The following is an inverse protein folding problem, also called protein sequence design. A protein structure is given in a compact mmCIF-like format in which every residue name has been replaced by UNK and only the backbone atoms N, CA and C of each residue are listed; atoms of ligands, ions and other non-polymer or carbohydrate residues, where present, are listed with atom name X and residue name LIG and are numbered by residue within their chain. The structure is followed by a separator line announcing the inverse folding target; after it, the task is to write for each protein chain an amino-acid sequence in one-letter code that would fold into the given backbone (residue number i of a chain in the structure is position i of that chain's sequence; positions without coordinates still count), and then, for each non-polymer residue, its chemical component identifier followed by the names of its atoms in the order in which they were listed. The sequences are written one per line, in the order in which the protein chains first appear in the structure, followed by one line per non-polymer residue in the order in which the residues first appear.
data_IF_229368467982
#
_entry.id   IF_229368467982
#
_cell.length_a   1.000
_cell.length_b   1.000
_cell.length_c   1.000
_cell.angle_alpha   90.00
_cell.angle_beta   90.00
_cell.angle_gamma   90.00
#
_symmetry.space_group_name_H-M   'P 1'
#
loop_
_entity.id
_entity.type
_entity.pdbx_description
1 polymer ?
#
# COMPACT_ATOMS: atom_id res chain seq x y z
N UNK A 1 -3.53 49.91 19.69
CA UNK A 1 -4.13 48.87 19.72
C UNK A 1 -3.18 47.84 19.21
N UNK A 2 -2.28 47.04 19.94
CA UNK A 2 -1.49 46.25 19.95
C UNK A 2 -2.01 45.11 20.69
N UNK A 3 -2.23 43.86 19.63
CA UNK A 3 -2.64 42.61 20.68
C UNK A 3 -1.32 41.73 20.31
N UNK A 4 -1.04 41.36 21.82
CA UNK A 4 -0.35 40.17 22.30
C UNK A 4 -0.59 38.96 22.07
N UNK A 5 0.17 37.86 21.47
CA UNK A 5 -0.36 36.88 21.51
C UNK A 5 -0.02 36.14 23.07
N UNK A 6 -0.70 35.37 23.81
CA UNK A 6 -0.37 34.83 25.00
C UNK A 6 -0.50 33.38 24.27
N UNK A 7 1.08 32.55 24.27
CA UNK A 7 1.22 31.32 24.40
C UNK A 7 0.45 30.15 25.84
N UNK A 8 -0.31 29.50 25.53
CA UNK A 8 -0.99 28.37 26.01
C UNK A 8 -0.15 27.16 25.89
N UNK A 9 0.44 26.78 27.51
CA UNK A 9 1.50 25.85 27.58
C UNK A 9 0.60 24.47 27.55
N UNK A 10 1.62 23.44 27.15
CA UNK A 10 0.67 22.11 27.13
C UNK A 10 1.02 21.65 28.16
N UNK A 11 0.65 21.32 29.29
CA UNK A 11 0.82 20.47 30.38
C UNK A 11 0.91 18.86 30.38
N UNK A 12 1.59 18.25 30.10
CA UNK A 12 2.16 16.69 30.57
C UNK A 12 0.53 16.18 31.06
N UNK A 13 0.31 14.79 30.49
CA UNK A 13 -0.49 13.81 31.11
C UNK A 13 0.57 13.32 31.40
N UNK A 14 1.27 12.90 32.68
CA UNK A 14 1.62 11.88 33.06
C UNK A 14 0.92 10.02 33.32
N UNK A 15 1.62 9.07 33.20
CA UNK A 15 0.85 7.96 33.15
C UNK A 15 0.82 7.77 34.98
N UNK A 16 -0.40 7.16 35.20
CA UNK A 16 -0.68 6.09 36.18
C UNK A 16 -1.74 6.46 36.55
N UNK A 17 -2.92 5.07 36.99
CA UNK A 17 -4.23 5.50 37.39
C UNK A 17 -5.51 5.95 36.11
N UNK A 18 -5.81 4.33 35.81
CA UNK A 18 -7.43 4.44 35.15
C UNK A 18 -8.48 4.80 35.85
N UNK A 19 -9.41 4.94 35.52
CA UNK A 19 -10.46 5.96 36.01
C UNK A 19 -10.79 7.25 36.45
N UNK A 20 -10.38 8.45 35.60
CA UNK A 20 -11.37 9.69 35.87
C UNK A 20 -11.55 10.15 34.57
N UNK A 21 -12.76 10.51 34.51
CA UNK A 21 -13.31 11.47 33.37
C UNK A 21 -12.81 12.81 32.37
N UNK A 22 -12.09 12.73 31.19
CA UNK A 22 -12.22 14.13 31.26
C UNK A 22 -13.29 14.02 29.74
N UNK A 23 -14.29 14.78 30.43
CA UNK A 23 -15.62 15.20 29.91
C UNK A 23 -15.25 16.46 28.75
N UNK A 24 -15.22 16.69 27.70
CA UNK A 24 -16.13 17.61 26.57
C UNK A 24 -15.27 17.91 25.55
N UNK A 25 -14.79 16.92 24.74
CA UNK A 25 -14.75 16.88 23.64
C UNK A 25 -14.85 15.66 22.66
N UNK A 26 -16.19 15.66 21.41
CA UNK A 26 -15.82 14.59 20.93
C UNK A 26 -15.18 14.83 19.37
N UNK A 27 -13.83 14.26 20.32
CA UNK A 27 -12.93 13.80 19.33
C UNK A 27 -12.89 12.03 18.49
N UNK A 28 -13.81 11.91 17.55
CA UNK A 28 -13.18 10.54 16.60
C UNK A 28 -12.03 10.06 17.07
N UNK A 29 -11.84 9.22 18.25
CA UNK A 29 -10.54 8.26 18.75
C UNK A 29 -10.31 7.90 17.74
N UNK A 30 -9.76 8.53 16.46
CA UNK A 30 -7.86 7.62 16.41
C UNK A 30 -7.72 6.80 17.23
N UNK A 31 -7.53 5.78 17.84
CA UNK A 31 -6.62 5.05 18.51
C UNK A 31 -5.00 5.51 17.68
N UNK A 32 -4.19 6.11 18.19
CA UNK A 32 -2.91 5.80 18.07
C UNK A 32 -2.73 4.34 17.85
N UNK A 33 -2.45 4.02 16.53
CA UNK A 33 -2.79 2.14 16.12
C UNK A 33 -2.53 1.68 17.13
N UNK A 34 -3.50 1.06 18.04
CA UNK A 34 -2.99 -0.26 19.05
C UNK A 34 -2.44 -0.73 17.38
N UNK A 35 -0.92 -1.65 18.27
CA UNK A 35 -0.46 -2.41 17.18
C UNK A 35 -1.19 -3.96 16.35
N UNK A 36 -1.79 -3.37 15.23
CA UNK A 36 -3.21 -4.26 15.11
C UNK A 36 -2.26 -5.48 15.09
N UNK A 37 -2.91 -7.15 14.72
CA UNK A 37 -2.54 -8.48 14.99
C UNK A 37 -3.18 -9.21 14.40
N UNK A 38 -2.40 -10.55 14.04
CA UNK A 38 -4.30 -11.24 13.25
C UNK A 38 -5.38 -12.20 14.05
N UNK A 39 -6.29 -11.93 13.99
CA UNK A 39 -7.48 -12.06 14.45
C UNK A 39 -8.00 -10.73 14.34
N UNK A 40 -7.58 -9.86 14.33
CA UNK A 40 -8.12 -8.55 14.69
C UNK A 40 -9.22 -7.86 13.47
N UNK A 41 -10.76 -7.58 13.99
CA UNK A 41 -11.15 -6.80 12.62
C UNK A 41 -10.51 -5.61 12.41
N UNK A 42 -11.10 -5.50 10.68
CA UNK A 42 -10.36 -3.95 10.30
C UNK A 42 -11.17 -3.14 9.73
N UNK A 43 -11.35 -1.98 10.05
CA UNK A 43 -12.20 -0.74 9.13
C UNK A 43 -11.32 0.16 8.48
N UNK A 44 -11.50 0.00 7.21
CA UNK A 44 -10.83 1.10 6.96
C UNK A 44 -11.51 1.87 5.53
N UNK A 45 -11.11 3.36 5.15
CA UNK A 45 -11.37 3.70 3.62
C UNK A 45 -10.44 4.56 2.90
N UNK A 46 -9.97 3.92 2.17
CA UNK A 46 -9.51 4.15 0.90
C UNK A 46 -9.31 3.75 -0.33
N UNK A 47 -8.11 4.28 -1.35
CA UNK A 47 -8.60 3.53 -2.87
C UNK A 47 -8.29 2.37 -2.47
N UNK A 48 -8.75 1.66 -3.78
CA UNK A 48 -8.55 0.62 -3.93
C UNK A 48 -7.84 -0.05 -5.03
N UNK A 49 -6.34 -0.26 -5.07
CA UNK A 49 -5.85 -0.47 -6.34
C UNK A 49 -4.91 -1.51 -6.32
N UNK A 50 -4.91 -2.46 -7.26
CA UNK A 50 -4.08 -3.62 -7.97
C UNK A 50 -2.77 -3.51 -7.40
N UNK A 51 -2.24 -4.81 -7.17
CA UNK A 51 -0.75 -5.04 -6.45
C UNK A 51 -0.39 -4.42 -8.06
N UNK A 52 -0.21 -4.76 -9.34
CA UNK A 52 0.57 -4.72 -10.41
C UNK A 52 1.10 -3.48 -10.73
N UNK A 53 0.11 -2.47 -10.67
CA UNK A 53 0.21 -1.21 -10.80
C UNK A 53 0.96 -0.32 -9.79
N UNK A 54 0.74 -1.04 -8.55
CA UNK A 54 1.57 -0.66 -7.37
C UNK A 54 2.90 -0.79 -7.52
N UNK A 55 3.32 -2.43 -7.59
CA UNK A 55 4.92 -2.69 -8.02
C UNK A 55 5.44 -1.74 -8.89
N UNK A 56 4.30 -1.73 -10.41
CA UNK A 56 5.26 -0.90 -11.70
C UNK A 56 5.14 0.62 -11.22
N UNK A 57 5.23 0.79 -10.26
CA UNK A 57 4.95 2.93 -9.63
C UNK A 57 4.39 3.20 -10.85
N UNK A 58 3.41 3.07 -11.40
CA UNK A 58 2.17 3.89 -12.63
C UNK A 58 0.66 2.88 -12.89
N UNK A 59 0.35 3.75 -13.69
CA UNK A 59 -0.82 2.97 -13.92
C UNK A 59 -0.20 1.87 -15.66
N UNK A 60 -1.06 0.99 -15.38
CA UNK A 60 -0.15 0.53 -16.93
C UNK A 60 -1.27 1.03 -18.59
N UNK A 61 -2.15 1.78 -17.90
CA UNK A 61 -2.83 2.22 -19.17
C UNK A 61 -2.87 3.58 -19.22
N UNK A 62 -1.94 4.75 -18.13
CA UNK A 62 -1.31 5.62 -17.61
C UNK A 62 -0.02 5.66 -17.02
N UNK A 63 1.10 5.82 -18.06
CA UNK A 63 2.54 5.76 -17.08
C UNK A 63 2.48 6.95 -16.61
N UNK A 64 2.09 8.10 -17.12
CA UNK A 64 2.78 9.25 -16.44
C UNK A 64 2.17 9.59 -14.79
N UNK A 65 1.41 8.94 -14.65
CA UNK A 65 0.73 8.94 -13.28
C UNK A 65 1.25 7.97 -12.31
N UNK A 66 1.77 8.57 -11.08
CA UNK A 66 2.35 7.42 -10.09
C UNK A 66 1.26 7.22 -9.15
N UNK A 67 1.06 5.53 -8.70
CA UNK A 67 -0.40 4.79 -8.29
C UNK A 67 -0.65 5.18 -7.18
N UNK A 68 0.94 5.61 -6.07
CA UNK A 68 0.74 6.05 -4.64
C UNK A 68 0.72 7.76 -4.53
N UNK A 69 0.68 8.12 -5.65
CA UNK A 69 0.47 9.94 -5.39
C UNK A 69 -1.08 10.06 -6.02
N UNK A 70 -1.60 9.39 -7.11
CA UNK A 70 -3.07 9.92 -7.56
C UNK A 70 -3.71 8.54 -7.87
N UNK A 71 -4.04 7.58 -6.35
CA UNK A 71 -5.10 7.10 -6.91
C UNK A 71 -6.22 6.76 -7.47
N UNK A 72 -6.61 8.32 -7.23
CA UNK A 72 -7.71 8.68 -7.80
C UNK A 72 -7.91 8.82 -9.74
N UNK A 73 -6.72 8.59 -10.20
CA UNK A 73 -6.58 8.29 -11.94
C UNK A 73 -6.72 6.79 -12.49
N UNK A 74 -6.60 5.74 -11.47
CA UNK A 74 -6.84 4.56 -11.50
C UNK A 74 -8.37 4.21 -12.07
N UNK A 75 -8.14 4.09 -13.43
CA UNK A 75 -9.57 3.47 -14.46
C UNK A 75 -10.03 1.81 -14.00
N UNK A 76 -11.41 1.91 -14.04
CA UNK A 76 -11.86 0.99 -13.35
C UNK A 76 -11.49 -0.31 -14.80
N UNK A 77 -11.08 0.21 -16.29
CA UNK A 77 -11.21 -0.66 -16.98
C UNK A 77 -9.81 -1.49 -16.67
N UNK A 78 -8.91 -0.71 -16.28
CA UNK A 78 -7.68 -1.33 -15.84
C UNK A 78 -7.78 -2.38 -14.38
N UNK A 79 -8.11 -1.65 -13.87
CA UNK A 79 -8.46 -2.37 -12.40
C UNK A 79 -9.46 -3.37 -12.40
N UNK A 80 -10.14 -3.33 -13.19
CA UNK A 80 -11.07 -4.75 -12.94
C UNK A 80 -10.97 -5.83 -14.31
N UNK A 81 -10.58 -5.17 -15.60
CA UNK A 81 -10.79 -6.11 -16.70
C UNK A 81 -9.55 -6.57 -16.79
N UNK A 82 -8.23 -5.93 -16.55
CA UNK A 82 -7.11 -6.46 -17.45
C UNK A 82 -6.61 -7.74 -16.18
N UNK A 83 -6.16 -8.46 -16.72
CA UNK A 83 -5.94 -10.28 -16.12
C UNK A 83 -4.87 -9.59 -15.30
N UNK A 84 -3.55 -9.07 -15.97
CA UNK A 84 -2.19 -8.95 -15.05
C UNK A 84 -2.59 -7.84 -13.67
N UNK A 85 -3.31 -7.15 -13.54
CA UNK A 85 -3.78 -6.62 -12.60
C UNK A 85 -5.01 -6.75 -11.57
N UNK A 86 -5.92 -8.00 -12.19
CA UNK A 86 -6.91 -8.53 -11.10
C UNK A 86 -6.06 -9.68 -10.76
N UNK A 87 -5.49 -10.19 -11.23
CA UNK A 87 -4.21 -11.78 -10.81
C UNK A 87 -3.22 -11.40 -10.10
N UNK A 88 -3.04 -10.07 -10.27
CA UNK A 88 -1.83 -9.42 -8.94
C UNK A 88 -2.73 -9.11 -7.70
N UNK A 89 -3.67 -9.52 -7.73
CA UNK A 89 -4.67 -8.92 -6.14
C UNK A 89 -5.01 -7.23 -6.32
N UNK A 90 -5.65 -7.21 -4.82
CA UNK A 90 -5.77 -5.65 -4.14
C UNK A 90 -5.20 -5.37 -3.11
N UNK A 91 -5.19 -4.31 -3.03
CA UNK A 91 -4.72 -3.42 -1.95
C UNK A 91 -5.68 -2.32 -1.40
N UNK A 92 -5.66 -2.07 -0.19
CA UNK A 92 -6.60 -0.60 0.38
C UNK A 92 -5.65 -0.33 0.75
N UNK A 93 -5.58 1.04 0.14
CA UNK A 93 -4.41 2.26 0.35
C UNK A 93 -4.94 2.88 2.08
N UNK A 94 -3.98 3.21 2.61
CA UNK A 94 -4.26 3.80 3.52
C UNK A 94 -3.68 5.47 3.55
N UNK A 95 -4.15 6.25 4.87
CA UNK A 95 -4.10 7.76 4.55
C UNK A 95 -2.48 8.22 4.00
N UNK A 96 -2.48 9.30 2.80
CA UNK A 96 -1.73 10.29 2.99
C UNK A 96 -0.91 10.52 3.52
N UNK A 97 0.47 10.61 3.10
CA UNK A 97 2.16 10.66 3.67
C UNK A 97 1.96 12.22 3.70
N UNK A 98 2.07 13.20 4.56
CA UNK A 98 2.01 14.47 3.68
C UNK A 98 3.38 15.67 3.74
N UNK A 99 4.33 14.69 4.02
CA UNK A 99 5.62 14.43 3.31
C UNK A 99 6.07 14.37 1.87
N UNK A 100 5.91 13.31 1.79
CA UNK A 100 6.03 12.66 0.45
C UNK A 100 5.01 12.95 -0.52
N UNK A 101 3.66 12.77 -0.06
CA UNK A 101 2.40 13.16 -0.87
C UNK A 101 2.21 11.80 -1.43
N UNK A 102 2.90 10.99 -1.02
CA UNK A 102 2.20 9.46 -1.51
C UNK A 102 1.38 8.89 -0.39
N UNK A 103 0.19 7.76 -0.97
CA UNK A 103 -0.64 7.00 0.30
C UNK A 103 0.26 6.05 0.81
N UNK A 104 0.11 5.54 1.71
CA UNK A 104 0.74 3.78 2.69
C UNK A 104 0.09 3.28 2.07
N UNK A 105 0.90 1.79 1.98
CA UNK A 105 0.22 1.01 1.50
C UNK A 105 -0.15 0.27 3.00
N UNK A 106 -1.23 -0.13 2.62
CA UNK A 106 -2.68 -0.47 3.51
C UNK A 106 -2.83 -2.48 3.93
N UNK A 107 -3.63 -2.26 3.26
CA UNK A 107 -4.01 -3.87 3.70
C UNK A 107 -4.00 -4.39 2.38
N UNK A 108 -3.61 -5.50 2.27
CA UNK A 108 -3.99 -6.73 1.39
C UNK A 108 -4.89 -7.48 1.07
N UNK A 109 -5.96 -7.59 0.48
CA UNK A 109 -7.42 -8.15 0.27
C UNK A 109 -7.53 -9.66 -0.59
N UNK A 110 -7.52 -10.57 0.67
CA UNK A 110 -7.09 -12.20 0.17
C UNK A 110 -8.18 -12.66 -0.66
N UNK A 111 -9.28 -11.81 -1.28
CA UNK A 111 -10.59 -12.12 -1.30
C UNK A 111 -10.99 -11.23 -2.52
N UNK A 112 -10.10 -11.71 -3.73
CA UNK A 112 -10.24 -10.78 -5.09
C UNK A 112 -11.39 -11.17 -6.39
N UNK A 113 -12.05 -11.92 -6.21
CA UNK A 113 -13.33 -12.21 -6.25
C UNK A 113 -14.70 -11.51 -5.76
N UNK A 114 -14.54 -11.40 -4.66
CA UNK A 114 -15.30 -10.37 -3.90
C UNK A 114 -14.83 -8.86 -4.18
N UNK A 115 -13.99 -8.47 -4.11
CA UNK A 115 -13.27 -7.24 -4.72
C UNK A 115 -13.73 -7.04 -6.47
N UNK A 116 -13.53 -7.81 -7.11
CA UNK A 116 -14.05 -7.82 -8.40
C UNK A 116 -15.24 -7.58 -8.84
N UNK A 117 -16.31 -8.21 -7.89
CA UNK A 117 -17.53 -8.06 -7.82
C UNK A 117 -17.99 -6.97 -7.36
N UNK A 118 -17.72 -6.70 -6.49
CA UNK A 118 -17.79 -5.21 -5.82
C UNK A 118 -17.35 -3.77 -6.34
N UNK A 119 -16.01 -4.31 -7.31
CA UNK A 119 -15.71 -3.26 -8.72
C UNK A 119 -16.86 -2.90 -9.56
N UNK A 120 -17.07 -4.15 -10.00
CA UNK A 120 -18.23 -3.85 -10.83
C UNK A 120 -19.46 -3.17 -10.85
N UNK A 121 -20.30 -3.60 -9.41
CA UNK A 121 -21.40 -2.91 -9.15
C UNK A 121 -21.07 -1.55 -8.76
N UNK A 122 -19.61 -0.99 -8.53
CA UNK A 122 -19.57 0.34 -8.12
C UNK A 122 -19.09 1.19 -9.15
N UNK A 123 -18.64 0.43 -9.98
CA UNK A 123 -17.93 1.64 -11.62
C UNK A 123 -18.88 1.55 -12.63
N UNK A 124 -18.89 2.80 -13.40
CA UNK A 124 -20.00 3.44 -13.91
C UNK A 124 -20.16 2.30 -15.41
N UNK A 125 -20.92 1.85 -15.37
CA UNK A 125 -21.32 1.43 -17.24
C UNK A 125 -20.59 1.78 -17.89
N UNK A 126 -19.96 0.64 -18.96
CA UNK A 126 -19.49 1.34 -19.88
C UNK A 126 -17.84 1.53 -19.97
N UNK A 127 -17.27 1.98 -18.26
CA UNK A 127 -15.80 1.59 -17.90
C UNK A 127 -15.43 0.65 -17.29
N UNK A 128 -15.61 -0.19 -17.17
CA UNK A 128 -15.62 -1.85 -17.15
C UNK A 128 -15.82 -2.62 -18.31
N UNK A 129 -15.86 -4.27 -18.43
CA UNK A 129 -16.91 -5.27 -19.41
C UNK A 129 -17.98 -5.81 -18.53
N UNK A 130 -17.72 -5.62 -17.23
CA UNK A 130 -18.83 -6.18 -16.23
C UNK A 130 -19.56 -4.96 -15.53
N UNK A 131 -18.99 -3.63 -15.41
CA UNK A 131 -19.75 -2.41 -14.72
C UNK A 131 -21.13 -2.08 -14.73
N UNK A 132 -21.67 -2.17 -13.57
CA UNK A 132 -23.37 -1.84 -13.85
C UNK A 132 -23.89 -0.83 -13.21
N UNK A 133 -22.62 0.24 -12.62
CA UNK A 133 -23.38 1.24 -11.81
C UNK A 133 -23.93 2.37 -13.07
N UNK A 134 -24.54 3.24 -12.65
CA UNK A 134 -25.54 4.20 -13.44
C UNK A 134 -24.23 5.24 -13.65
N UNK A 135 -24.60 6.58 -14.41
CA UNK A 135 -23.60 7.69 -14.52
C UNK A 135 -23.53 8.56 -13.59
N UNK A 136 -23.63 8.09 -12.15
CA UNK A 136 -23.19 8.87 -11.04
C UNK A 136 -22.01 8.05 -10.67
N UNK A 137 -21.69 6.83 -11.34
CA UNK A 137 -21.12 5.96 -10.49
C UNK A 137 -19.69 6.23 -11.08
N UNK A 138 -18.32 5.76 -10.11
CA UNK A 138 -17.41 6.37 -10.61
C UNK A 138 -16.34 5.72 -12.04
N UNK A 139 -15.51 6.78 -12.67
CA UNK A 139 -15.47 5.93 -14.08
C UNK A 139 -13.49 5.92 -13.38
N UNK A 140 -13.36 6.43 -12.46
CA UNK A 140 -11.36 6.33 -11.89
C UNK A 140 -11.56 6.50 -10.57
N UNK A 141 -10.39 6.16 -9.69
CA UNK A 141 -10.34 5.94 -8.26
C UNK A 141 -11.27 4.98 -7.33
N UNK A 142 -11.37 4.13 -7.38
CA UNK A 142 -12.26 3.60 -6.35
C UNK A 142 -11.93 3.84 -4.90
N UNK A 143 -12.39 4.92 -4.40
CA UNK A 143 -12.68 5.05 -2.90
C UNK A 143 -13.64 3.83 -2.40
N UNK A 144 -13.34 3.27 -1.62
CA UNK A 144 -14.44 2.56 -1.04
C UNK A 144 -14.34 2.20 0.79
N UNK A 145 -15.35 1.37 1.31
CA UNK A 145 -14.81 1.12 2.71
C UNK A 145 -14.59 -0.45 2.86
N UNK A 146 -13.46 -1.09 3.26
CA UNK A 146 -13.23 -2.18 3.41
C UNK A 146 -12.67 -2.31 4.55
N UNK A 147 -13.79 -3.91 5.11
CA UNK A 147 -13.95 -4.46 6.31
C UNK A 147 -13.61 -5.72 5.92
N UNK A 148 -12.61 -6.28 7.28
CA UNK A 148 -11.89 -7.81 7.59
C UNK A 148 -11.37 -8.33 7.87
N UNK A 149 -10.58 -9.58 8.36
CA UNK A 149 -10.06 -10.06 9.83
C UNK A 149 -8.60 -10.13 8.95
N UNK A 150 -7.74 -9.92 9.88
CA UNK A 150 -6.58 -9.81 9.69
C UNK A 150 -5.76 -11.48 9.75
N UNK A 151 -5.53 -12.00 8.65
CA UNK A 151 -4.74 -13.66 8.64
C UNK A 151 -3.10 -13.50 8.80
N UNK A 152 -2.41 -12.57 8.29
CA UNK A 152 -1.52 -12.47 8.36
C UNK A 152 -0.67 -10.93 8.59
N UNK A 153 0.42 -10.95 9.14
CA UNK A 153 0.84 -9.24 9.18
C UNK A 153 2.27 -8.88 8.33
N UNK A 154 2.30 -9.65 6.69
CA UNK A 154 3.35 -9.38 6.22
C UNK A 154 4.75 -9.54 6.67
N UNK A 155 5.99 -9.11 5.69
CA UNK A 155 7.14 -9.31 6.17
C UNK A 155 7.51 -7.92 6.78
N UNK A 156 6.97 -6.59 7.06
CA UNK A 156 7.23 -5.69 7.44
C UNK A 156 8.21 -4.73 6.98
N UNK A 157 8.41 -5.35 5.43
CA UNK A 157 8.88 -4.72 4.41
C UNK A 157 8.12 -3.41 4.17
N UNK A 158 9.01 -2.38 3.47
CA UNK A 158 8.05 -1.10 2.89
C UNK A 158 7.24 -1.52 1.39
N UNK A 159 7.49 -2.80 0.97
CA UNK A 159 6.35 -3.39 0.21
C UNK A 159 5.39 -3.41 0.05
N UNK A 160 4.96 -4.17 -0.99
CA UNK A 160 3.75 -5.20 -0.80
C UNK A 160 3.81 -5.97 0.40
N UNK A 161 4.44 -7.04 0.48
CA UNK A 161 4.81 -8.29 1.03
C UNK A 161 5.03 -8.31 2.24
N UNK A 162 4.89 -6.36 3.11
CA UNK A 162 5.71 -6.07 3.71
C UNK A 162 3.90 -5.42 4.67
N UNK A 163 2.53 -5.78 3.82
CA UNK A 163 1.66 -5.30 4.17
C UNK A 163 0.67 -6.54 5.06
N UNK A 164 -0.02 -6.37 6.08
CA UNK A 164 -1.35 -7.41 6.47
C UNK A 164 -1.92 -7.86 5.37
N UNK A 165 -2.70 -9.13 5.50
CA UNK A 165 -3.76 -9.50 4.66
C UNK A 165 -4.80 -9.74 5.45
N UNK A 166 -5.96 -9.31 5.00
CA UNK A 166 -7.04 -9.33 5.09
C UNK A 166 -8.35 -10.30 4.38
N UNK A 167 -8.41 -11.61 5.13
CA UNK A 167 -9.61 -12.34 4.90
C UNK A 167 -10.84 -11.53 5.30
N UNK A 168 -12.22 -12.51 4.61
CA UNK A 168 -13.37 -12.56 4.49
C UNK A 168 -14.03 -11.13 4.53
N UNK A 169 -13.30 -10.22 3.05
CA UNK A 169 -13.13 -8.83 2.79
C UNK A 169 -14.83 -8.90 2.51
N UNK A 170 -14.87 -7.57 3.06
CA UNK A 170 -16.47 -7.09 2.24
C UNK A 170 -16.13 -5.45 1.77
N UNK A 171 -16.03 -5.07 0.82
CA UNK A 171 -15.99 -4.20 0.20
C UNK A 171 -17.19 -3.37 -0.02
N UNK A 172 -17.48 -2.22 0.28
CA UNK A 172 -18.67 -1.13 0.85
C UNK A 172 -18.24 -0.30 0.03
N UNK A 173 -19.88 1.03 -0.22
CA UNK A 173 -19.62 2.40 -0.58
C UNK A 173 -18.52 3.27 0.75
N UNK A 174 -18.14 3.87 0.26
CA UNK A 174 -17.06 5.12 0.73
C UNK A 174 -17.98 5.91 1.71
N UNK A 175 -19.00 5.93 1.77
CA UNK A 175 -20.00 7.00 2.50
C UNK A 175 -20.20 5.76 3.85
N UNK A 176 -20.06 4.55 4.06
CA UNK A 176 -20.02 3.72 5.07
C UNK A 176 -19.07 3.79 6.12
N UNK A 177 -19.53 4.41 7.16
CA UNK A 177 -18.18 4.68 7.88
C UNK A 177 -18.28 3.82 8.75
N UNK A 178 -16.94 3.96 9.35
CA UNK A 178 -16.12 3.18 10.23
C UNK A 178 -16.67 3.37 11.38
N UNK A 179 -17.05 2.95 12.37
CA UNK A 179 -17.21 3.26 13.76
C UNK A 179 -15.43 3.58 14.11
N UNK A 180 -14.38 2.46 14.12
CA UNK A 180 -13.25 2.80 14.54
C UNK A 180 -12.52 2.63 13.12
N UNK A 181 -12.18 3.57 12.67
CA UNK A 181 -11.45 3.72 11.39
C UNK A 181 -9.80 2.65 11.99
N UNK A 182 -9.29 1.48 11.29
CA UNK A 182 -7.58 1.03 11.30
C UNK A 182 -6.67 1.97 10.71
N UNK A 183 -5.57 2.43 11.05
CA UNK A 183 -4.53 3.12 10.83
C UNK A 183 -3.56 1.59 10.19
N UNK A 184 -3.47 1.28 8.80
CA UNK A 184 -2.42 0.23 8.95
C UNK A 184 -0.75 1.14 9.07
N UNK A 185 -0.12 -0.59 9.31
CA UNK A 185 1.02 -0.72 10.48
C UNK A 185 2.04 0.25 9.57
N UNK A 186 2.07 0.39 8.35
CA UNK A 186 3.33 0.91 7.23
C UNK A 186 2.80 2.37 7.19
N UNK A 187 1.76 3.21 7.75
CA UNK A 187 1.15 4.09 7.47
C UNK A 187 1.33 5.20 9.05
N UNK A 188 1.85 4.47 10.44
CA UNK A 188 1.68 5.52 11.45
C UNK A 188 3.72 5.78 11.60
N UNK A 189 4.65 5.44 9.99
CA UNK A 189 5.74 5.82 10.03
C UNK A 189 6.51 5.29 10.94
N UNK A 190 7.98 4.68 10.35
CA UNK A 190 8.91 4.37 11.50
C UNK A 190 8.87 5.13 12.86
N UNK A 191 8.40 5.05 13.83
CA UNK A 191 8.81 5.59 15.28
C UNK A 191 10.47 5.57 14.97
N UNK A 192 10.82 6.81 15.31
CA UNK A 192 11.98 7.18 14.88
C UNK A 192 12.95 5.84 16.20
N UNK A 193 14.00 4.72 15.62
CA UNK A 193 14.31 4.07 15.98
C UNK A 193 15.54 4.79 17.51
N UNK A 194 15.29 4.54 18.52
CA UNK A 194 16.34 4.92 19.59
C UNK A 194 17.66 5.12 18.79
N UNK A 195 18.35 6.33 18.54
CA UNK A 195 20.06 6.28 18.21
C UNK A 195 20.78 5.82 19.22
N UNK A 196 20.89 4.96 18.63
CA UNK A 196 22.21 4.56 19.39
C UNK A 196 23.38 5.01 19.25
N UNK A 197 23.65 5.71 20.47
CA UNK A 197 25.31 6.48 20.23
C UNK A 197 26.09 5.70 19.15
N UNK A 198 26.43 5.99 17.79
CA UNK A 198 26.93 5.22 17.10
C UNK A 198 28.70 5.79 17.73
N UNK A 199 29.41 4.95 18.90
CA UNK A 199 30.83 5.47 18.85
C UNK A 199 31.45 4.89 17.62
N UNK A 200 32.74 6.12 16.89
CA UNK A 200 33.29 6.32 16.07
C UNK A 200 34.67 5.31 16.70
N UNK A 201 34.78 4.06 15.92
CA UNK A 201 35.86 3.67 15.13
C UNK A 201 36.36 3.66 14.16
N UNK A 202 36.98 4.11 13.92
CA UNK A 202 38.18 4.53 12.23
C UNK A 202 39.29 3.60 12.21
N UNK A 203 39.29 2.59 11.39
CA UNK A 203 40.66 1.61 11.37
C UNK A 203 40.85 1.91 9.61
N UNK A 204 41.83 1.88 8.78
CA UNK A 204 42.56 2.37 7.62
C UNK A 204 42.49 0.98 7.02
N UNK A 205 42.08 1.77 5.51
CA UNK A 205 42.35 1.20 4.14
C UNK A 205 43.79 0.42 4.18
N UNK A 206 44.29 -0.77 3.66
CA UNK A 206 45.17 -1.12 2.78
C UNK A 206 45.10 -1.05 1.17
N UNK A 207 46.28 -0.79 0.45
CA UNK A 207 46.14 -0.18 -0.81
C UNK A 207 45.82 -2.03 -1.89
N UNK A 208 45.64 -1.18 -3.48
CA UNK A 208 46.27 -1.83 -4.45
C UNK A 208 47.21 -2.75 -4.21
N UNK A 209 46.53 -3.78 -5.38
CA UNK A 209 47.06 -4.40 -6.14
C UNK A 209 46.88 -4.96 -7.11
N UNK A 210 47.19 -4.51 -8.70
CA UNK A 210 47.02 -5.35 -9.88
C UNK A 210 47.52 -6.49 -10.24
N UNK A 211 46.84 -7.36 -10.75
CA UNK A 211 47.47 -8.37 -11.69
C UNK A 211 46.78 -8.70 -12.88
N UNK A 212 46.48 -8.39 -14.28
CA UNK A 212 46.05 -8.83 -14.87
C UNK A 212 46.66 -10.36 -15.50
N UNK A 213 45.10 -10.68 -16.48
CA UNK A 213 45.84 -11.32 -17.76
C UNK A 213 44.29 -12.38 -18.16
N UNK A 214 44.17 -11.78 -19.53
CA UNK A 214 43.31 -13.03 -20.37
C UNK A 214 42.00 -13.13 -20.59
N UNK A 215 41.17 -12.64 -21.31
CA UNK A 215 40.93 -12.99 -23.10
C UNK A 215 40.55 -14.71 -23.18
N UNK A 216 38.86 -14.62 -23.83
CA UNK A 216 38.69 -16.03 -24.61
C UNK A 216 37.90 -16.68 -23.79
N UNK A 217 36.80 -17.74 -24.20
CA UNK A 217 35.74 -18.50 -23.90
C UNK A 217 34.72 -18.32 -23.38
N UNK A 218 33.79 -17.41 -24.33
CA UNK A 218 32.12 -17.69 -23.85
C UNK A 218 31.61 -17.14 -25.24
N UNK A 219 31.88 -17.96 -26.61
CA UNK A 219 31.76 -18.04 -27.82
C UNK A 219 31.20 -19.11 -28.38
N UNK A 220 30.46 -20.33 -27.63
CA UNK A 220 30.36 -21.23 -28.04
C UNK A 220 28.87 -22.50 -27.54
N UNK A 221 28.27 -21.53 -27.11
CA UNK A 221 27.11 -21.88 -26.67
C UNK A 221 25.81 -21.82 -27.69
N UNK A 222 26.06 -20.62 -28.19
CA UNK A 222 24.59 -19.81 -28.95
C UNK A 222 24.45 -20.64 -30.46
N UNK A 223 25.55 -21.53 -30.97
CA UNK A 223 25.40 -22.39 -31.98
C UNK A 223 24.90 -23.80 -31.76
N UNK A 224 24.76 -24.42 -30.67
CA UNK A 224 24.73 -25.91 -30.49
C UNK A 224 22.87 -25.86 -30.58
N UNK A 225 22.63 -24.93 -30.15
CA UNK A 225 20.74 -24.92 -29.92
C UNK A 225 19.95 -24.86 -31.21
N UNK A 226 20.52 -23.77 -32.57
CA UNK A 226 19.90 -23.77 -33.52
C UNK A 226 20.11 -25.19 -34.69
N UNK A 227 20.68 -25.87 -34.48
CA UNK A 227 21.22 -27.27 -35.48
C UNK A 227 19.44 -28.53 -34.53
N UNK A 228 19.45 -28.24 -33.36
CA UNK A 228 18.68 -29.15 -32.64
C UNK A 228 17.31 -29.22 -33.06
N UNK A 229 16.96 -27.78 -33.31
CA UNK A 229 15.48 -27.61 -33.58
C UNK A 229 15.04 -27.24 -35.12
N UNK A 230 15.78 -27.76 -36.16
CA UNK A 230 16.03 -27.94 -37.50
C UNK A 230 15.55 -29.20 -37.83
N UNK A 231 16.30 -30.08 -36.91
CA UNK A 231 16.14 -31.58 -37.49
C UNK A 231 14.20 -32.50 -37.29
N UNK A 232 13.90 -31.14 -36.58
CA UNK A 232 12.24 -31.68 -35.87
C UNK A 232 11.18 -31.61 -36.22
N UNK A 233 11.51 -30.47 -37.24
CA UNK A 233 10.63 -29.53 -38.17
C UNK A 233 10.53 -30.04 -39.71
N UNK A 234 11.39 -30.74 -40.24
CA UNK A 234 11.50 -31.54 -41.51
C UNK A 234 11.33 -32.92 -41.03
#
# INVERSE_FOLDING_TARGET
MKISLESAQADSCNHEDLTRICSGFVRVQARRASAVKVGDEVCITGYVVDNFCIELGNFLDNPSVKTLEHPEEHSFHCLLDVESCRDGGYQVLGEKNGDTGMHCLGFRLNDTDAVVAAGQSSGQSGYCTSCTGDSAAPEYGWLATVKGTIVNMGDGSNGITGTPILNDVRVLSSDVECNRTTVPPLCVGTAPTPTVPTSSTSAPSPATTSVGTDLHVITSYVLLFFSLMYSLLN
#
